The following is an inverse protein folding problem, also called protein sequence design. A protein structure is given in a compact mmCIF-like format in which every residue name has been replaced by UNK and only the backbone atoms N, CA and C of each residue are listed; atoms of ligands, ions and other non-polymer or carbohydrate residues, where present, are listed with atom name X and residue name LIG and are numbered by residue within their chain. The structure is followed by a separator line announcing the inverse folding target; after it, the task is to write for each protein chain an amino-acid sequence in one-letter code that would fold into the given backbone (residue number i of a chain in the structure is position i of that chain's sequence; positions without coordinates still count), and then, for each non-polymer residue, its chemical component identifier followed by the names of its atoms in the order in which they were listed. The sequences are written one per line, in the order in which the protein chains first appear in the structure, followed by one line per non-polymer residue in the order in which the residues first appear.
data_IF_865490794253
#
_entry.id   IF_865490794253
#
_cell.length_a   1.000
_cell.length_b   1.000
_cell.length_c   1.000
_cell.angle_alpha   90.00
_cell.angle_beta   90.00
_cell.angle_gamma   90.00
#
_symmetry.space_group_name_H-M   'P 1'
#
loop_
_entity.id
_entity.type
_entity.pdbx_description
1 polymer ?
#
# COMPACT_ATOMS: atom_id res chain seq x y z
N UNK A 1 7.56 -25.79 -25.63
CA UNK A 1 7.27 -24.43 -25.43
C UNK A 1 7.33 -23.42 -26.71
N UNK A 2 7.66 -23.67 -27.73
CA UNK A 2 7.30 -22.40 -28.65
C UNK A 2 5.40 -22.22 -29.07
N UNK A 3 5.18 -24.16 -29.39
CA UNK A 3 3.89 -24.66 -29.80
C UNK A 3 3.11 -24.34 -29.03
N UNK A 4 3.05 -24.48 -27.65
CA UNK A 4 2.85 -24.66 -26.00
C UNK A 4 2.05 -23.20 -25.79
N UNK A 5 2.87 -22.61 -25.97
CA UNK A 5 2.99 -20.64 -25.87
C UNK A 5 2.02 -19.97 -27.40
N UNK A 6 1.70 -20.86 -28.83
CA UNK A 6 1.28 -20.23 -29.27
C UNK A 6 -0.02 -21.00 -29.65
N UNK A 7 -0.37 -22.52 -28.40
CA UNK A 7 -1.65 -22.68 -27.96
C UNK A 7 -2.64 -21.81 -27.10
N UNK A 8 -2.04 -21.87 -26.59
CA UNK A 8 -1.36 -21.22 -25.11
C UNK A 8 -3.13 -19.07 -25.54
N UNK A 9 -1.97 -19.16 -26.09
CA UNK A 9 -2.25 -17.61 -26.66
C UNK A 9 -3.63 -17.78 -27.70
N UNK A 10 -3.78 -18.75 -28.40
CA UNK A 10 -5.10 -18.97 -29.21
C UNK A 10 -6.55 -19.08 -28.30
N UNK A 11 -6.11 -19.56 -27.43
CA UNK A 11 -7.05 -19.99 -25.95
C UNK A 11 -7.03 -18.55 -25.43
N UNK A 12 -6.26 -18.10 -25.11
CA UNK A 12 -6.17 -16.77 -24.22
C UNK A 12 -6.84 -15.45 -25.14
N UNK A 13 -6.74 -15.92 -26.53
CA UNK A 13 -7.85 -15.07 -27.13
C UNK A 13 -9.26 -14.91 -27.28
N UNK A 14 -9.81 -16.06 -26.80
CA UNK A 14 -11.10 -16.58 -26.40
C UNK A 14 -11.57 -15.56 -25.42
N UNK A 15 -10.69 -15.31 -24.49
CA UNK A 15 -11.30 -15.11 -23.14
C UNK A 15 -11.44 -13.53 -23.43
N UNK A 16 -10.99 -13.00 -24.24
CA UNK A 16 -11.05 -11.08 -24.35
C UNK A 16 -12.32 -11.14 -24.44
N UNK A 17 -13.26 -11.15 -25.25
CA UNK A 17 -15.00 -10.94 -25.51
C UNK A 17 -15.64 -11.32 -24.49
N UNK A 18 -15.76 -12.58 -23.43
CA UNK A 18 -16.80 -12.61 -22.72
C UNK A 18 -16.19 -12.11 -21.42
N UNK A 19 -15.15 -12.01 -21.05
CA UNK A 19 -14.57 -10.91 -19.94
C UNK A 19 -14.94 -9.51 -19.77
N UNK A 20 -14.19 -8.85 -21.11
CA UNK A 20 -14.67 -7.41 -20.89
C UNK A 20 -16.48 -7.06 -21.40
N UNK A 21 -17.44 -8.02 -22.01
CA UNK A 21 -18.32 -7.83 -21.92
C UNK A 21 -18.97 -8.09 -20.64
N UNK A 22 -18.79 -9.56 -19.64
CA UNK A 22 -19.14 -9.29 -18.35
C UNK A 22 -18.53 -8.15 -17.42
N UNK A 23 -17.09 -7.58 -17.42
CA UNK A 23 -16.72 -6.43 -17.17
C UNK A 23 -17.61 -5.39 -17.02
N UNK A 24 -18.00 -4.60 -17.82
CA UNK A 24 -18.95 -3.82 -18.24
C UNK A 24 -20.89 -3.99 -17.69
N UNK A 25 -20.87 -5.02 -17.66
CA UNK A 25 -21.79 -5.57 -16.76
C UNK A 25 -22.19 -5.47 -15.30
N UNK A 26 -20.76 -6.08 -14.86
CA UNK A 26 -20.50 -5.97 -13.36
C UNK A 26 -19.65 -5.41 -12.63
N UNK A 27 -19.39 -4.50 -13.47
CA UNK A 27 -17.96 -3.88 -12.48
C UNK A 27 -18.59 -2.71 -11.68
N UNK A 28 -17.77 -2.88 -10.59
CA UNK A 28 -18.40 -1.93 -9.04
C UNK A 28 -17.77 -0.43 -9.72
N UNK A 29 -18.63 0.36 -9.36
CA UNK A 29 -18.93 1.78 -9.15
C UNK A 29 -18.01 2.30 -8.38
N UNK A 30 -16.53 2.27 -8.42
CA UNK A 30 -15.72 2.82 -7.63
C UNK A 30 -15.25 4.41 -7.95
N UNK A 31 -14.91 5.47 -6.97
CA UNK A 31 -14.38 6.54 -7.11
C UNK A 31 -13.60 7.04 -8.16
N UNK A 32 -12.51 6.04 -8.52
CA UNK A 32 -11.50 6.27 -9.11
C UNK A 32 -12.13 6.03 -10.96
N UNK A 33 -12.67 4.98 -11.24
CA UNK A 33 -13.59 4.04 -12.22
C UNK A 33 -14.31 5.79 -13.53
N UNK A 34 -14.78 6.74 -12.75
CA UNK A 34 -15.52 7.08 -13.66
C UNK A 34 -15.68 8.51 -14.09
N UNK A 35 -13.91 8.80 -14.12
CA UNK A 35 -13.75 10.20 -14.38
C UNK A 35 -12.32 10.15 -15.66
N UNK A 36 -11.93 8.98 -15.97
CA UNK A 36 -10.96 8.37 -17.41
C UNK A 36 -9.52 9.57 -17.11
N UNK A 37 -9.45 9.83 -15.94
CA UNK A 37 -8.17 10.84 -15.44
C UNK A 37 -6.84 10.08 -15.26
N UNK A 38 -6.11 10.29 -15.90
CA UNK A 38 -4.53 9.73 -15.66
C UNK A 38 -3.92 9.93 -14.00
N UNK A 39 -4.05 10.52 -13.90
CA UNK A 39 -3.92 11.41 -12.34
C UNK A 39 -4.62 10.27 -11.39
N UNK A 40 -5.91 10.47 -11.41
CA UNK A 40 -6.63 9.48 -10.71
C UNK A 40 -6.75 8.05 -10.97
N UNK A 41 -6.24 7.68 -11.85
CA UNK A 41 -6.44 6.25 -12.24
C UNK A 41 -4.66 5.68 -11.46
N UNK A 42 -3.28 6.56 -11.67
CA UNK A 42 -2.47 7.03 -10.97
C UNK A 42 -2.67 6.41 -9.61
N UNK A 43 -3.06 7.50 -8.76
CA UNK A 43 -3.34 7.70 -7.49
C UNK A 43 -3.78 6.57 -6.63
N UNK A 44 -5.12 5.67 -7.43
CA UNK A 44 -5.67 4.74 -7.03
C UNK A 44 -5.03 3.54 -7.19
N UNK A 45 -4.11 3.82 -8.13
CA UNK A 45 -2.77 2.27 -8.45
C UNK A 45 -2.04 2.26 -7.20
N UNK A 46 -1.59 3.31 -6.75
CA UNK A 46 -0.45 3.34 -6.07
C UNK A 46 -0.75 2.78 -4.71
N UNK A 47 -2.25 3.62 -4.30
CA UNK A 47 -3.01 3.38 -2.81
C UNK A 47 -3.47 1.72 -3.10
N UNK A 48 -4.12 1.21 -4.45
CA UNK A 48 -4.63 -0.43 -4.25
C UNK A 48 -3.56 -1.62 -4.17
N UNK A 49 -1.85 -1.28 -4.09
CA UNK A 49 -0.98 -1.55 -4.00
C UNK A 49 -0.86 -2.49 -2.88
N UNK A 50 -0.85 -3.84 -2.68
CA UNK A 50 -1.40 -4.32 -1.07
C UNK A 50 -2.08 -4.00 -0.01
N UNK A 51 -3.86 -3.10 -0.98
CA UNK A 51 -4.58 -2.26 -0.55
C UNK A 51 -5.66 -2.85 -0.42
N UNK A 52 -6.41 -3.61 0.46
CA UNK A 52 -7.75 -3.52 -0.27
C UNK A 52 -8.94 -2.36 -0.47
N UNK A 53 -9.71 -3.06 -2.03
CA UNK A 53 -10.41 -1.81 -2.56
C UNK A 53 -11.24 -0.34 -1.40
N UNK A 54 -12.16 -1.77 -0.57
CA UNK A 54 -13.09 -0.83 0.54
C UNK A 54 -11.69 -0.41 1.80
N UNK A 55 -10.59 -0.48 2.17
CA UNK A 55 -9.88 0.14 2.61
C UNK A 55 -9.40 1.74 1.80
N UNK A 56 -9.50 1.83 1.03
CA UNK A 56 -8.84 3.02 -0.12
C UNK A 56 -9.55 4.01 -0.17
N UNK A 57 -11.27 3.43 -0.60
CA UNK A 57 -12.22 4.31 -0.68
C UNK A 57 -12.26 5.86 -0.06
N UNK A 58 -12.17 5.72 1.22
CA UNK A 58 -12.02 7.12 2.09
C UNK A 58 -10.72 7.91 1.85
N UNK A 59 -10.25 6.93 1.83
CA UNK A 59 -8.62 7.61 1.60
C UNK A 59 -8.10 8.31 0.42
N UNK A 60 -8.57 7.92 -1.24
CA UNK A 60 -9.08 8.45 -2.35
C UNK A 60 -9.75 9.30 -2.26
N UNK A 61 -10.91 9.88 -1.92
CA UNK A 61 -11.91 11.04 -1.82
C UNK A 61 -11.31 11.93 -0.78
N UNK A 62 -10.12 11.16 0.44
CA UNK A 62 -9.72 12.96 0.85
C UNK A 62 -8.64 13.30 0.18
N UNK A 63 -8.28 12.40 -0.26
CA UNK A 63 -6.81 12.74 -0.97
C UNK A 63 -6.83 13.59 -2.55
N UNK A 64 -8.00 13.08 -3.27
CA UNK A 64 -8.13 14.41 -4.57
C UNK A 64 -8.72 15.02 -4.10
N UNK A 65 -9.45 15.17 -2.86
CA UNK A 65 -10.38 16.71 -2.46
C UNK A 65 -8.96 17.42 -2.34
N UNK A 66 -8.20 16.97 -1.79
CA UNK A 66 -7.08 17.76 -1.49
C UNK A 66 -5.93 18.17 -2.18
N UNK A 67 -5.70 17.60 -3.00
CA UNK A 67 -4.84 17.36 -3.86
C UNK A 67 -5.04 16.56 -5.26
N UNK A 68 -6.02 17.70 -6.41
CA UNK A 68 -6.78 17.56 -7.11
C UNK A 68 -6.49 17.53 -8.30
N UNK A 69 -4.74 17.35 -8.88
CA UNK A 69 -4.08 17.32 -9.91
C UNK A 69 -2.71 16.81 -9.77
N UNK A 70 -1.77 16.79 -10.20
CA UNK A 70 -0.32 16.93 -10.35
C UNK A 70 0.33 17.38 -9.82
N UNK A 71 -0.26 18.93 -10.10
CA UNK A 71 0.21 19.69 -9.41
C UNK A 71 0.51 20.40 -8.21
N UNK A 72 -0.66 20.12 -7.51
CA UNK A 72 -1.11 20.41 -6.00
C UNK A 72 -0.39 19.09 -5.08
N UNK A 73 0.31 17.59 -5.58
CA UNK A 73 0.43 16.98 -5.09
C UNK A 73 1.91 17.20 -5.43
N UNK A 74 2.84 17.50 -6.70
CA UNK A 74 4.08 18.48 -6.68
C UNK A 74 4.47 19.48 -5.76
N UNK A 75 3.49 20.32 -5.37
CA UNK A 75 4.02 21.31 -4.17
C UNK A 75 3.57 20.87 -2.97
N UNK A 76 2.57 19.74 -2.76
CA UNK A 76 2.27 19.42 -0.92
C UNK A 76 3.02 19.50 -0.19
N UNK A 77 3.10 20.23 0.76
CA UNK A 77 4.31 20.03 2.13
C UNK A 77 4.11 18.21 2.63
N UNK A 78 5.52 18.13 2.97
CA UNK A 78 5.81 16.41 2.93
C UNK A 78 4.95 15.92 4.17
N UNK A 79 5.04 16.91 5.35
CA UNK A 79 3.99 16.74 6.11
C UNK A 79 2.55 16.44 6.06
N UNK A 80 2.12 17.15 5.17
CA UNK A 80 0.49 17.20 4.97
C UNK A 80 0.45 15.93 3.90
N UNK A 81 1.41 15.77 3.26
CA UNK A 81 1.30 14.27 2.34
C UNK A 81 1.22 13.37 3.16
N UNK A 82 1.99 13.40 3.91
CA UNK A 82 2.38 12.00 4.88
C UNK A 82 0.93 11.57 5.96
N UNK A 83 0.45 13.08 5.93
CA UNK A 83 -0.71 13.23 7.14
C UNK A 83 -2.33 12.52 6.41
N UNK A 84 -1.99 12.98 5.33
CA UNK A 84 -3.09 12.25 3.63
C UNK A 84 -3.03 10.93 3.85
N UNK A 85 -1.75 10.13 3.78
CA UNK A 85 -1.47 8.92 3.58
C UNK A 85 -1.46 7.88 4.96
N UNK A 86 -1.20 8.51 6.41
CA UNK A 86 -1.54 8.01 7.41
C UNK A 86 -2.59 7.17 7.60
N UNK A 87 -2.20 6.11 7.87
CA UNK A 87 -3.17 4.68 7.92
C UNK A 87 -3.21 3.58 6.55
N UNK A 88 -2.52 4.11 5.18
CA UNK A 88 -2.40 3.23 4.60
C UNK A 88 -1.32 2.31 4.62
N UNK A 89 -0.32 2.76 5.51
CA UNK A 89 1.18 1.72 5.02
C UNK A 89 2.03 2.30 4.05
N UNK A 90 3.63 1.69 3.93
CA UNK A 90 3.98 1.50 2.56
C UNK A 90 4.50 3.13 2.22
N UNK A 91 4.95 3.80 2.93
CA UNK A 91 4.88 5.63 3.05
C UNK A 91 5.65 6.19 1.87
N UNK A 92 6.60 4.72 1.31
CA UNK A 92 7.82 5.24 0.45
C UNK A 92 6.60 5.29 -1.06
N UNK A 93 5.51 4.89 -0.91
CA UNK A 93 4.79 5.06 -2.14
C UNK A 93 4.20 6.60 -2.52
N UNK A 94 3.92 6.67 -1.60
CA UNK A 94 3.12 8.39 -1.50
C UNK A 94 4.59 9.12 -2.05
N UNK A 95 5.94 8.90 -1.42
CA UNK A 95 7.04 9.91 -1.46
C UNK A 95 7.55 9.59 -2.49
N UNK A 96 7.24 8.46 -3.53
CA UNK A 96 7.65 7.97 -4.86
C UNK A 96 7.14 9.25 -5.42
N UNK A 97 5.26 8.86 -5.19
CA UNK A 97 4.55 9.37 -5.98
C UNK A 97 4.80 11.43 -6.35
N UNK A 98 5.08 11.84 -5.25
CA UNK A 98 5.17 12.83 -5.12
C UNK A 98 6.38 13.35 -6.14
N UNK A 99 7.84 12.34 -5.59
CA UNK A 99 8.73 12.56 -6.77
C UNK A 99 8.16 12.49 -8.29
N UNK A 100 7.86 11.84 -8.33
CA UNK A 100 7.33 11.56 -9.68
C UNK A 100 6.58 12.62 -10.06
N UNK A 101 5.47 13.15 -9.31
CA UNK A 101 5.26 14.55 -9.83
C UNK A 101 5.51 15.04 -9.87
N UNK A 102 6.29 15.68 -9.30
CA UNK A 102 7.53 17.42 -9.76
C UNK A 102 8.06 17.01 -10.93
N UNK A 103 8.69 15.35 -11.31
CA UNK A 103 9.04 15.50 -12.69
C UNK A 103 8.16 15.19 -13.53
N UNK A 104 6.60 15.00 -13.54
CA UNK A 104 6.14 15.55 -14.65
C UNK A 104 5.17 16.87 -14.60
N UNK A 105 5.53 17.48 -13.63
CA UNK A 105 5.72 19.20 -13.11
C UNK A 105 6.69 19.66 -14.33
N UNK A 106 8.13 19.38 -14.39
CA UNK A 106 9.30 19.79 -14.96
C UNK A 106 9.66 19.42 -16.37
N UNK A 107 8.87 18.12 -16.91
CA UNK A 107 9.09 17.90 -18.04
C UNK A 107 8.68 17.48 -18.53
N UNK A 108 7.12 17.31 -18.22
CA UNK A 108 5.92 17.40 -19.28
C UNK A 108 4.52 18.29 -18.73
N UNK A 109 4.95 19.63 -18.46
CA UNK A 109 3.93 20.55 -18.21
C UNK A 109 2.96 20.02 -17.44
N UNK A 110 3.09 18.92 -16.27
CA UNK A 110 1.82 18.51 -15.14
C UNK A 110 0.49 17.45 -15.56
N UNK A 111 1.17 17.17 -17.10
CA UNK A 111 0.41 16.04 -17.79
C UNK A 111 1.03 15.16 -17.64
N UNK A 112 -0.14 13.72 -17.08
CA UNK A 112 1.24 12.37 -17.16
C UNK A 112 1.02 12.17 -18.68
N UNK A 113 2.78 11.80 -19.07
CA UNK A 113 2.58 10.74 -20.58
C UNK A 113 1.90 10.46 -20.51
N UNK A 114 1.53 9.93 -21.99
CA UNK A 114 0.56 9.21 -22.86
C UNK A 114 1.55 8.16 -23.43
N UNK A 115 2.63 7.66 -22.64
CA UNK A 115 3.18 6.42 -23.37
C UNK A 115 3.79 5.73 -22.32
N UNK A 116 3.78 3.98 -22.56
CA UNK A 116 4.22 3.60 -21.40
C UNK A 116 5.76 3.49 -21.02
N UNK A 117 6.44 3.83 -21.85
CA UNK A 117 7.91 3.69 -21.21
C UNK A 117 8.23 5.02 -20.30
N UNK A 118 7.60 5.83 -21.11
CA UNK A 118 7.72 7.16 -20.22
C UNK A 118 7.39 6.95 -18.81
N UNK A 119 5.84 6.65 -18.66
CA UNK A 119 5.05 6.48 -17.23
C UNK A 119 6.35 5.43 -16.68
N UNK A 120 7.03 4.42 -17.22
CA UNK A 120 7.57 3.43 -16.56
C UNK A 120 9.09 4.05 -16.14
N UNK A 121 9.58 5.25 -16.47
CA UNK A 121 10.45 5.92 -16.08
C UNK A 121 10.38 6.44 -14.47
N UNK A 122 9.09 6.72 -14.31
CA UNK A 122 8.83 7.65 -13.66
C UNK A 122 8.99 7.28 -12.13
N UNK A 123 9.52 7.49 -10.98
CA UNK A 123 9.64 6.97 -9.76
C UNK A 123 8.93 6.63 -9.13
N UNK A 124 8.80 4.97 -9.03
CA UNK A 124 7.87 4.58 -8.05
C UNK A 124 6.76 3.86 -9.40
N UNK A 125 7.14 4.46 -10.10
CA UNK A 125 5.76 3.21 -11.35
C UNK A 125 6.74 2.35 -12.15
N UNK A 126 6.09 1.02 -11.92
CA UNK A 126 6.37 -0.56 -12.27
C UNK A 126 5.55 -0.62 -13.29
N UNK A 127 5.87 -1.98 -14.19
CA UNK A 127 5.44 -1.84 -15.40
C UNK A 127 3.75 -2.43 -15.18
N UNK A 128 3.18 -2.65 -13.87
CA UNK A 128 1.96 -2.87 -13.64
C UNK A 128 1.26 -1.40 -13.57
N UNK A 129 1.84 -0.65 -12.76
CA UNK A 129 1.35 0.73 -12.79
C UNK A 129 1.38 1.50 -13.93
N UNK A 130 2.43 1.47 -15.17
CA UNK A 130 2.63 2.09 -16.24
C UNK A 130 1.67 1.45 -17.14
N UNK A 131 1.12 -0.11 -16.99
CA UNK A 131 0.20 -0.55 -17.70
C UNK A 131 -0.97 -0.32 -17.30
N UNK A 132 -1.56 0.07 -16.28
CA UNK A 132 -2.66 0.15 -15.62
C UNK A 132 -3.06 1.94 -15.90
N UNK A 133 -1.78 3.30 -15.66
CA UNK A 133 -1.91 4.01 -16.58
C UNK A 133 -2.52 4.13 -18.11
N UNK A 134 -1.18 3.53 -18.68
CA UNK A 134 -1.27 3.51 -19.95
C UNK A 134 -2.75 3.05 -21.12
N UNK A 135 -3.34 2.09 -20.42
CA UNK A 135 -4.37 1.71 -21.02
C UNK A 135 -5.43 1.87 -20.40
N UNK A 136 -5.76 2.26 -19.53
CA UNK A 136 -6.92 2.91 -18.40
C UNK A 136 -7.16 4.09 -19.18
N UNK A 137 -6.46 5.10 -18.94
CA UNK A 137 -6.52 6.34 -19.44
C UNK A 137 -6.38 7.16 -20.50
N UNK A 138 -5.47 6.08 -21.48
CA UNK A 138 -4.65 6.35 -22.94
C UNK A 138 -5.08 5.48 -23.59
N UNK A 139 -6.10 4.73 -23.35
CA UNK A 139 -6.45 3.51 -24.30
C UNK A 139 -5.20 3.02 -25.09
N UNK A 140 -3.68 2.75 -24.58
CA UNK A 140 -2.96 2.03 -25.06
C UNK A 140 -2.60 0.46 -24.74
N UNK A 141 -2.70 -0.29 -25.58
CA UNK A 141 -3.05 -1.78 -25.37
C UNK A 141 -1.57 -2.39 -24.91
N UNK A 142 -1.38 -2.20 -23.72
CA UNK A 142 -0.64 -2.88 -22.76
C UNK A 142 -1.16 -3.32 -21.51
N UNK A 143 -0.48 -4.50 -21.55
CA UNK A 143 -0.91 -5.27 -20.05
C UNK A 143 -0.71 -4.68 -19.14
N UNK A 144 -1.54 -4.81 -18.45
CA UNK A 144 -1.57 -4.43 -16.52
C UNK A 144 -1.33 -5.49 -15.90
N UNK A 145 -0.38 -6.26 -15.18
CA UNK A 145 -0.05 -7.34 -14.31
C UNK A 145 0.03 -7.17 -13.30
N UNK A 146 -1.12 -7.59 -11.79
CA UNK A 146 -0.89 -7.60 -10.90
C UNK A 146 -0.92 -8.92 -10.04
N UNK A 147 -1.22 -9.57 -8.70
CA UNK A 147 -1.77 -10.48 -8.04
C UNK A 147 -2.76 -11.09 -8.56
N UNK A 148 -3.62 -10.54 -8.94
CA UNK A 148 -5.19 -10.83 -9.43
C UNK A 148 -5.06 -11.63 -10.73
N UNK A 149 -4.52 -10.92 -11.65
CA UNK A 149 -4.06 -11.13 -12.98
C UNK A 149 -3.13 -12.51 -12.94
N UNK A 150 -2.21 -12.66 -12.11
CA UNK A 150 -1.31 -13.65 -12.13
C UNK A 150 -1.72 -15.01 -11.75
N UNK A 151 -2.74 -14.44 -10.88
CA UNK A 151 -3.58 -16.13 -10.43
C UNK A 151 -4.71 -16.64 -11.32
N UNK A 152 -5.41 -15.49 -12.43
CA UNK A 152 -6.35 -16.13 -13.39
C UNK A 152 -5.77 -16.51 -14.11
N UNK A 153 -4.56 -15.61 -14.36
CA UNK A 153 -3.95 -15.93 -16.09
C UNK A 153 -3.37 -17.84 -15.60
N UNK A 154 -2.55 -17.64 -14.33
CA UNK A 154 -2.09 -19.21 -13.93
C UNK A 154 -3.33 -19.84 -13.98
N UNK A 155 -4.26 -19.83 -13.49
CA UNK A 155 -5.50 -20.78 -13.56
C UNK A 155 -6.09 -21.14 -15.20
N UNK A 156 -6.17 -20.47 -15.81
CA UNK A 156 -6.74 -20.29 -16.89
C UNK A 156 -5.93 -21.00 -17.53
N UNK A 157 -4.56 -20.94 -17.79
CA UNK A 157 -3.28 -22.21 -18.62
C UNK A 157 -3.07 -22.97 -17.78
N UNK A 158 -3.80 -23.20 -16.58
CA UNK A 158 -3.19 -24.33 -15.77
C UNK A 158 -1.13 -23.94 -15.66
N UNK A 159 -0.82 -23.23 -15.41
CA UNK A 159 0.33 -22.58 -15.08
C UNK A 159 1.10 -22.86 -13.69
N UNK A 160 1.36 -23.96 -13.77
CA UNK A 160 2.36 -24.63 -12.09
C UNK A 160 3.79 -23.65 -11.92
N UNK A 161 4.28 -22.62 -12.33
CA UNK A 161 5.42 -21.98 -12.24
C UNK A 161 5.10 -21.08 -11.14
N UNK A 162 5.99 -20.98 -10.18
CA UNK A 162 5.97 -20.25 -9.36
C UNK A 162 6.11 -18.59 -9.24
N UNK A 163 4.68 -17.86 -9.29
CA UNK A 163 4.34 -16.71 -9.61
C UNK A 163 5.54 -15.47 -8.94
N UNK A 164 5.79 -15.87 -7.91
CA UNK A 164 7.12 -15.19 -7.23
C UNK A 164 8.28 -14.77 -8.46
N UNK A 165 8.59 -15.44 -8.99
CA UNK A 165 9.67 -15.81 -10.27
C UNK A 165 9.83 -14.10 -10.92
N UNK A 166 10.54 -13.59 -11.61
CA UNK A 166 10.49 -12.20 -12.23
C UNK A 166 9.92 -12.60 -13.92
N UNK A 167 11.25 -13.87 -14.24
CA UNK A 167 10.39 -14.64 -15.60
C UNK A 167 9.47 -15.19 -16.07
N UNK A 168 8.54 -15.75 -14.33
CA UNK A 168 7.20 -16.24 -14.97
C UNK A 168 6.23 -14.91 -15.52
N UNK A 169 6.12 -13.77 -14.58
CA UNK A 169 5.53 -12.32 -14.57
C UNK A 169 5.63 -12.07 -15.75
N UNK A 170 7.38 -11.65 -16.48
CA UNK A 170 7.17 -11.39 -17.96
C UNK A 170 7.16 -12.61 -18.87
N UNK A 171 6.82 -13.58 -18.85
CA UNK A 171 5.86 -14.80 -19.81
C UNK A 171 4.90 -14.09 -19.68
N UNK A 172 3.59 -14.20 -18.81
CA UNK A 172 2.35 -13.73 -18.27
C UNK A 172 2.49 -12.39 -19.07
N UNK A 173 3.26 -11.39 -18.88
CA UNK A 173 3.20 -10.04 -19.53
C UNK A 173 3.27 -10.20 -21.02
N UNK A 174 4.31 -10.87 -21.63
CA UNK A 174 3.98 -11.30 -22.86
C UNK A 174 3.04 -11.80 -23.89
N UNK A 175 2.52 -12.80 -23.02
CA UNK A 175 1.04 -13.03 -23.41
C UNK A 175 0.14 -12.40 -23.46
N UNK A 176 -0.12 -11.89 -22.43
CA UNK A 176 -1.07 -10.91 -22.77
C UNK A 176 -1.05 -9.51 -23.64
N UNK A 177 0.50 -9.41 -23.60
CA UNK A 177 0.53 -8.09 -24.99
C UNK A 177 -0.18 -8.67 -26.30
N UNK A 178 0.10 -10.22 -26.25
CA UNK A 178 -0.16 -10.69 -27.53
C UNK A 178 -1.87 -10.80 -27.74
N UNK A 179 -2.95 -10.48 -26.64
CA UNK A 179 -3.92 -10.42 -27.28
C UNK A 179 -4.95 -9.46 -26.31
N UNK A 180 -4.13 -8.21 -26.29
CA UNK A 180 -4.59 -6.96 -25.94
C UNK A 180 -5.37 -6.36 -27.22
N UNK A 181 -6.50 -6.07 -26.34
CA UNK A 181 -7.81 -5.70 -27.52
C UNK A 181 -7.68 -4.31 -28.12
N UNK A 182 -7.40 -3.68 -29.43
CA UNK A 182 -6.84 -2.42 -29.70
C UNK A 182 -8.13 -1.20 -29.10
N UNK A 183 -9.35 -1.61 -29.37
CA UNK A 183 -10.50 -0.68 -28.82
C UNK A 183 -10.45 -0.63 -27.67
N UNK A 184 -10.80 -1.16 -26.44
CA UNK A 184 -10.61 -1.66 -24.84
C UNK A 184 -9.67 -2.08 -24.32
N UNK A 185 -8.20 -1.63 -24.67
CA UNK A 185 -7.12 -2.21 -23.11
C UNK A 185 -7.74 -2.20 -22.12
N UNK A 186 -8.04 -0.68 -21.58
CA UNK A 186 -8.54 -0.61 -20.38
C UNK A 186 -9.68 -0.98 -19.35
N UNK A 187 -10.32 -1.28 -20.57
CA UNK A 187 -11.70 -2.53 -19.83
C UNK A 187 -10.97 -4.16 -19.92
N UNK A 188 -10.18 -4.54 -20.62
CA UNK A 188 -9.27 -5.91 -20.53
C UNK A 188 -8.58 -5.97 -19.55
N UNK A 189 -7.60 -4.67 -19.18
CA UNK A 189 -7.04 -5.02 -18.01
C UNK A 189 -7.89 -4.59 -16.66
N UNK A 190 -8.71 -3.98 -16.90
CA UNK A 190 -10.04 -3.82 -15.02
C UNK A 190 -10.70 -5.37 -15.19
N UNK A 191 -11.09 -5.89 -16.04
CA UNK A 191 -11.66 -7.02 -16.33
C UNK A 191 -10.92 -8.08 -15.50
N UNK A 192 -9.75 -7.74 -16.23
CA UNK A 192 -9.08 -9.42 -15.72
C UNK A 192 -9.12 -9.05 -13.80
N UNK A 193 -8.19 -7.81 -13.45
CA UNK A 193 -8.18 -7.40 -12.13
C UNK A 193 -9.43 -8.22 -11.09
N UNK A 194 -10.47 -7.11 -11.73
CA UNK A 194 -11.68 -7.51 -11.15
C UNK A 194 -12.54 -9.12 -11.27
N UNK A 195 -12.49 -9.64 -12.30
CA UNK A 195 -12.47 -11.20 -11.89
C UNK A 195 -11.89 -11.76 -11.02
N UNK A 196 -10.35 -11.50 -11.13
CA UNK A 196 -9.51 -12.31 -9.90
C UNK A 196 -10.45 -11.59 -8.56
N UNK A 197 -10.34 -10.39 -8.33
CA UNK A 197 -10.87 -9.66 -7.00
C UNK A 197 -12.59 -10.29 -6.69
N UNK A 198 -13.25 -10.56 -7.48
CA UNK A 198 -14.79 -10.98 -7.00
C UNK A 198 -15.32 -12.48 -7.57
N UNK A 199 -14.58 -13.11 -8.82
CA UNK A 199 -15.19 -14.40 -8.49
C UNK A 199 -13.66 -15.47 -8.42
N UNK A 200 -12.74 -15.32 -9.09
CA UNK A 200 -11.42 -15.92 -9.13
C UNK A 200 -10.82 -15.35 -7.69
N UNK A 201 -11.44 -15.60 -6.75
CA UNK A 201 -11.04 -15.18 -5.49
C UNK A 201 -9.74 -16.29 -4.86
N UNK A 202 -8.34 -15.88 -4.30
CA UNK A 202 -7.32 -16.01 -3.61
C UNK A 202 -7.85 -17.03 -2.15
N UNK A 203 -8.78 -16.67 -1.89
CA UNK A 203 -8.90 -17.04 -0.21
C UNK A 203 -10.47 -17.72 -0.40
N UNK A 204 -10.02 -19.01 0.00
CA UNK A 204 -11.72 -19.64 -0.45
C UNK A 204 -12.24 -20.33 -1.89
N UNK A 205 -12.98 -20.73 -2.05
CA UNK A 205 -13.59 -21.60 -3.13
C UNK A 205 -13.83 -20.54 -3.95
N UNK A 206 -13.07 -20.70 -5.68
CA UNK A 206 -13.34 -19.51 -6.74
C UNK A 206 -14.59 -20.12 -7.37
N UNK A 207 -15.10 -19.20 -7.46
CA UNK A 207 -16.78 -18.69 -8.06
C UNK A 207 -17.36 -19.39 -9.60
N UNK A 208 -16.21 -20.53 -10.04
CA UNK A 208 -16.13 -20.84 -11.17
C UNK A 208 -17.45 -20.95 -11.71
N UNK A 209 -18.78 -21.73 -11.17
CA UNK A 209 -19.72 -21.12 -11.83
C UNK A 209 -20.46 -20.27 -12.33
N UNK A 210 -20.10 -19.32 -12.00
CA UNK A 210 -20.06 -17.81 -12.32
C UNK A 210 -19.20 -17.14 -12.75
N UNK A 211 -18.34 -17.60 -13.57
CA UNK A 211 -17.11 -17.40 -14.31
C UNK A 211 -17.49 -17.22 -15.76
N UNK A 212 -17.45 -15.48 -16.45
CA UNK A 212 -17.38 -15.72 -17.75
C UNK A 212 -16.36 -16.72 -18.93
N UNK A 213 -15.46 -17.14 -18.04
CA UNK A 213 -14.22 -17.84 -19.15
C UNK A 213 -14.17 -19.00 -18.36
N UNK A 214 -15.26 -19.46 -17.58
CA UNK A 214 -14.78 -20.88 -17.15
C UNK A 214 -14.04 -21.79 -18.04
N UNK A 215 -14.95 -21.94 -19.56
CA UNK A 215 -15.24 -22.93 -20.12
C UNK A 215 -13.67 -23.26 -21.29
N UNK A 216 -13.12 -21.63 -20.97
CA UNK A 216 -11.57 -22.09 -21.37
C UNK A 216 -10.77 -22.13 -20.45
N UNK A 217 -11.01 -22.07 -19.11
CA UNK A 217 -10.10 -22.37 -17.82
C UNK A 217 -9.42 -24.18 -17.29
N UNK A 218 -8.12 -24.02 -17.72
CA UNK A 218 -8.03 -25.57 -17.80
C UNK A 218 -7.98 -25.72 -16.24
N UNK A 219 -7.66 -25.64 -15.47
CA UNK A 219 -7.48 -25.41 -14.06
C UNK A 219 -8.62 -26.11 -13.42
N UNK A 220 -10.29 -25.86 -14.31
CA UNK A 220 -11.55 -25.88 -13.92
C UNK A 220 -11.20 -26.87 -14.57
N UNK A 221 -11.54 -27.53 -16.10
CA UNK A 221 -11.94 -28.24 -16.39
C UNK A 221 -10.60 -29.06 -15.48
N UNK A 222 -9.73 -29.41 -15.32
CA UNK A 222 -8.57 -30.61 -14.71
C UNK A 222 -9.26 -30.74 -13.06
N UNK A 223 -10.02 -29.63 -12.37
CA UNK A 223 -10.34 -30.05 -11.03
C UNK A 223 -9.07 -29.12 -10.50
N UNK A 224 -8.07 -28.66 -10.59
CA UNK A 224 -6.75 -28.23 -10.18
C UNK A 224 -7.03 -26.03 -9.58
N UNK A 225 -8.02 -25.84 -9.72
CA UNK A 225 -8.10 -24.34 -9.33
C UNK A 225 -7.54 -24.20 -8.01
N UNK A 226 -7.21 -24.98 -7.32
CA UNK A 226 -7.20 -24.41 -5.44
C UNK A 226 -5.86 -24.60 -5.38
N UNK A 227 -5.10 -25.38 -6.27
CA UNK A 227 -3.74 -25.11 -6.35
C UNK A 227 -2.80 -24.22 -6.81
N UNK A 228 -3.40 -23.79 -7.39
CA UNK A 228 -3.32 -22.50 -8.19
C UNK A 228 -3.77 -21.32 -7.93
N UNK A 229 -2.69 -19.85 -7.56
CA UNK A 229 -1.38 -20.21 -8.42
C UNK A 229 -0.14 -20.61 -7.43
N UNK A 230 0.79 -21.27 -7.92
CA UNK A 230 1.77 -21.62 -7.08
C UNK A 230 2.42 -20.23 -6.60
N UNK A 231 3.60 -20.31 -5.42
CA UNK A 231 3.78 -18.86 -4.29
C UNK A 231 4.78 -19.87 -3.80
N UNK A 232 6.04 -19.07 -4.16
CA UNK A 232 7.05 -19.52 -2.77
C UNK A 232 6.88 -19.47 -1.48
N UNK A 233 7.01 -19.96 -0.72
CA UNK A 233 6.96 -20.01 1.20
C UNK A 233 7.30 -18.81 1.18
N UNK A 234 6.73 -17.83 1.92
CA UNK A 234 7.03 -16.45 2.64
C UNK A 234 8.18 -16.88 3.91
N UNK A 235 9.33 -16.13 3.70
CA UNK A 235 10.55 -16.40 4.86
C UNK A 235 10.00 -15.93 5.64
N UNK A 236 10.50 -16.18 6.86
CA UNK A 236 9.74 -16.04 8.56
C UNK A 236 10.42 -14.90 8.26
N UNK A 237 9.54 -14.24 9.25
CA UNK A 237 9.68 -12.31 10.03
C UNK A 237 10.82 -12.33 10.85
N UNK A 238 11.27 -11.42 10.89
CA UNK A 238 12.64 -10.99 12.13
C UNK A 238 11.63 -10.15 12.89
N UNK A 239 12.07 -11.32 14.27
CA UNK A 239 11.43 -10.84 15.06
C UNK A 239 12.25 -9.94 16.06
N UNK A 240 11.47 -8.44 16.26
CA UNK A 240 11.96 -7.04 17.19
C UNK A 240 11.61 -6.89 18.23
N UNK A 241 12.47 -7.14 19.44
CA UNK A 241 11.89 -6.61 20.79
C UNK A 241 11.62 -5.29 21.15
N UNK A 242 11.08 -4.61 21.39
CA UNK A 242 11.33 -3.02 22.01
C UNK A 242 10.24 -2.56 23.36
N UNK A 243 10.82 -1.41 23.29
CA UNK A 243 10.05 -0.83 24.91
C UNK A 243 10.13 0.58 24.55
N UNK A 244 8.29 1.20 24.34
CA UNK A 244 8.05 2.00 24.17
C UNK A 244 7.45 3.01 25.15
N UNK A 245 7.85 4.13 24.92
CA UNK A 245 7.89 4.92 26.10
C UNK A 245 6.99 6.15 25.79
N UNK A 246 5.59 6.23 26.77
CA UNK A 246 4.81 7.26 26.98
C UNK A 246 5.15 8.16 28.05
N UNK A 247 5.99 9.34 27.22
CA UNK A 247 6.21 10.35 28.31
C UNK A 247 5.38 11.46 28.67
N UNK A 248 4.90 11.41 29.33
CA UNK A 248 3.92 12.79 29.49
C UNK A 248 4.40 14.08 30.55
N UNK A 249 4.40 15.39 30.23
CA UNK A 249 4.29 16.52 30.86
C UNK A 249 3.26 17.10 31.03
N UNK A 250 2.40 17.73 31.94
CA UNK A 250 1.04 17.75 32.18
C UNK A 250 0.24 17.09 31.05
N UNK A 251 -0.48 17.74 30.14
CA UNK A 251 -1.57 16.80 28.86
C UNK A 251 -0.78 16.71 27.66
N UNK A 252 0.68 17.35 27.51
CA UNK A 252 1.09 16.50 26.16
C UNK A 252 2.16 15.65 26.41
N UNK A 253 2.40 14.73 25.05
CA UNK A 253 3.10 13.73 25.67
C UNK A 253 4.36 13.96 24.45
N UNK A 254 5.32 13.30 24.67
CA UNK A 254 6.38 13.25 23.71
C UNK A 254 6.36 12.46 22.79
N UNK A 255 6.59 13.10 21.98
CA UNK A 255 6.80 12.47 20.13
C UNK A 255 8.25 12.43 19.59
N UNK A 256 8.64 12.11 18.40
CA UNK A 256 9.75 12.34 18.10
C UNK A 256 9.47 11.94 16.19
N UNK A 257 10.08 12.71 15.30
CA UNK A 257 9.93 12.05 14.26
C UNK A 257 11.33 11.18 13.87
N UNK A 258 10.56 10.15 12.97
CA UNK A 258 11.94 8.97 12.62
C UNK A 258 12.60 9.66 11.49
N UNK A 259 13.93 9.07 11.09
CA UNK A 259 15.36 8.91 10.29
C UNK A 259 14.46 9.46 8.78
N UNK A 260 14.97 10.05 7.83
CA UNK A 260 14.42 10.31 6.98
C UNK A 260 14.97 8.90 5.80
N UNK A 261 15.78 7.66 6.52
CA UNK A 261 15.76 6.37 5.95
C UNK A 261 15.54 5.28 6.95
N UNK A 262 15.08 4.07 6.03
CA UNK A 262 14.45 3.10 6.85
C UNK A 262 13.31 2.70 7.26
N UNK A 263 12.47 1.93 8.31
CA UNK A 263 11.58 1.21 8.91
C UNK A 263 10.47 2.67 9.27
N UNK A 264 9.78 2.95 8.45
CA UNK A 264 8.69 4.31 8.39
C UNK A 264 9.59 5.42 9.06
N UNK A 265 10.28 5.12 7.71
CA UNK A 265 11.10 6.95 7.33
C UNK A 265 9.76 8.28 7.75
N UNK A 266 10.67 9.18 8.44
CA UNK A 266 10.36 10.66 8.45
C UNK A 266 8.74 10.40 9.06
N UNK A 267 7.80 9.50 9.63
CA UNK A 267 6.60 9.64 10.43
C UNK A 267 7.28 9.74 11.66
N UNK A 268 6.33 10.36 12.31
CA UNK A 268 6.33 10.49 14.07
C UNK A 268 6.12 9.30 14.97
N UNK A 269 6.79 9.02 16.17
CA UNK A 269 5.99 7.77 16.65
C UNK A 269 6.62 8.17 18.57
N UNK A 270 5.77 7.62 19.16
CA UNK A 270 6.52 7.47 20.73
C UNK A 270 7.62 7.16 20.85
N UNK A 271 8.11 7.62 21.67
CA UNK A 271 9.61 7.51 21.86
C UNK A 271 10.04 5.90 22.02
N UNK A 272 10.74 5.08 21.94
CA UNK A 272 11.06 3.89 22.00
C UNK A 272 12.69 3.22 21.66
N UNK A 273 12.66 2.24 22.54
CA UNK A 273 14.48 1.87 22.78
C UNK A 273 14.31 -0.07 21.70
N UNK A 274 15.07 -0.67 21.78
CA UNK A 274 15.60 -2.05 21.55
C UNK A 274 15.68 -2.63 22.80
N UNK A 275 14.54 -3.99 22.65
CA UNK A 275 15.05 -5.03 23.50
C UNK A 275 13.75 -4.59 24.89
N UNK A 276 13.19 -5.67 25.19
CA UNK A 276 12.43 -5.57 26.61
C UNK A 276 12.89 -4.87 27.67
N UNK A 277 12.77 -4.00 28.11
CA UNK A 277 13.46 -2.94 29.27
C UNK A 277 13.09 -3.69 30.50
N UNK A 278 13.27 -2.93 31.80
CA UNK A 278 13.12 -3.53 33.28
C UNK A 278 12.47 -1.81 33.58
N UNK A 279 11.78 -1.87 34.35
CA UNK A 279 11.17 -0.51 34.92
C UNK A 279 12.47 0.56 35.62
N UNK A 280 13.51 -0.20 36.08
CA UNK A 280 15.67 0.62 36.72
C UNK A 280 15.37 1.11 35.09
N UNK A 281 15.40 -0.12 34.42
CA UNK A 281 16.76 0.56 33.08
C UNK A 281 16.01 1.71 31.90
N UNK A 282 14.43 1.73 31.99
CA UNK A 282 13.75 2.71 31.79
C UNK A 282 13.69 4.23 32.35
N UNK A 283 14.21 4.15 33.62
CA UNK A 283 14.29 5.14 34.42
C UNK A 283 15.29 5.92 34.46
N UNK A 284 16.35 5.24 34.28
CA UNK A 284 17.61 5.48 33.77
C UNK A 284 17.82 6.22 32.47
N UNK A 285 17.26 6.02 31.54
CA UNK A 285 17.41 6.21 29.79
C UNK A 285 16.48 7.41 30.25
N UNK A 286 14.94 7.53 30.78
CA UNK A 286 14.42 8.72 31.10
C UNK A 286 15.13 9.93 32.14
N UNK A 287 16.30 9.36 32.61
CA UNK A 287 17.12 10.72 33.60
C UNK A 287 17.85 11.16 32.28
N UNK A 288 18.73 9.76 31.80
CA UNK A 288 19.46 10.14 30.29
C UNK A 288 19.44 11.12 29.44
N UNK A 289 17.53 11.03 29.58
CA UNK A 289 16.97 12.44 28.74
C UNK A 289 16.96 13.62 29.04
N UNK A 290 17.71 13.55 30.42
CA UNK A 290 17.46 15.09 31.30
C UNK A 290 16.01 15.33 32.11
N UNK A 291 15.05 14.08 31.84
CA UNK A 291 13.69 14.63 32.29
C UNK A 291 13.61 13.50 33.42
N UNK A 292 12.74 14.23 34.65
CA UNK A 292 12.83 13.75 35.74
C UNK A 292 11.84 12.82 35.97
N UNK A 293 11.38 11.45 36.31
CA UNK A 293 10.33 10.86 36.22
C UNK A 293 9.85 11.01 37.21
N UNK A 294 8.55 11.68 37.76
CA UNK A 294 7.29 11.69 38.68
C UNK A 294 7.13 10.18 39.15
N UNK A 295 6.22 9.46 38.09
CA UNK A 295 5.80 8.02 38.25
C UNK A 295 6.03 7.56 37.15
N UNK A 296 5.87 6.38 37.19
CA UNK A 296 6.30 5.41 36.03
C UNK A 296 5.14 3.58 35.97
N UNK A 297 4.61 3.21 35.23
CA UNK A 297 3.37 2.21 34.98
C UNK A 297 3.76 1.71 34.06
N UNK A 298 3.81 -0.04 34.12
CA UNK A 298 3.99 -0.52 33.19
C UNK A 298 2.98 -0.67 32.37
N UNK A 299 2.70 -0.49 31.26
CA UNK A 299 1.41 -0.59 30.32
C UNK A 299 1.23 -2.30 29.51
N UNK A 300 0.20 -2.46 29.23
CA UNK A 300 0.14 -3.67 28.33
C UNK A 300 1.05 -3.95 27.32
N UNK A 301 1.50 -5.28 26.96
CA UNK A 301 2.54 -5.87 26.17
C UNK A 301 1.61 -5.72 24.86
N UNK A 302 2.40 -5.27 23.59
CA UNK A 302 1.30 -5.16 22.50
C UNK A 302 2.75 -6.06 21.32
N UNK A 303 1.69 -5.89 19.87
CA UNK A 303 2.45 -6.69 18.66
C UNK A 303 1.87 -6.02 17.31
N UNK A 304 2.81 -5.89 16.91
CA UNK A 304 2.46 -5.24 15.58
C UNK A 304 3.45 -5.88 14.29
N UNK A 305 2.73 -5.89 13.30
CA UNK A 305 2.98 -6.98 12.30
C UNK A 305 3.35 -6.28 10.90
N UNK A 306 4.92 -6.07 10.78
CA UNK A 306 5.27 -5.63 9.30
C UNK A 306 5.45 -7.16 8.00
N UNK A 307 5.48 -6.82 6.92
CA UNK A 307 5.43 -7.89 6.21
C UNK A 307 6.68 -8.58 6.54
N UNK A 308 8.02 -8.00 6.83
CA UNK A 308 9.25 -8.87 7.18
C UNK A 308 9.98 -8.66 8.03
N UNK A 309 9.27 -8.01 9.35
CA UNK A 309 9.54 -7.55 10.90
C UNK A 309 8.27 -8.00 11.29
N UNK A 310 8.30 -8.65 12.79
CA UNK A 310 7.71 -8.48 13.81
C UNK A 310 8.28 -7.49 15.03
N UNK A 311 7.30 -6.87 15.19
CA UNK A 311 7.25 -5.99 16.65
C UNK A 311 6.66 -6.58 18.07
N UNK A 312 7.69 -6.50 18.84
CA UNK A 312 7.27 -7.64 20.38
C UNK A 312 7.40 -5.91 21.31
N UNK A 313 6.20 -5.40 21.49
CA UNK A 313 6.29 -4.28 22.25
C UNK A 313 6.27 -4.46 23.80
N UNK A 314 6.92 -3.66 24.77
CA UNK A 314 6.65 -3.88 26.15
C UNK A 314 6.11 -1.98 26.09
N UNK A 315 5.41 -1.25 26.85
CA UNK A 315 5.14 -0.24 27.42
C UNK A 315 5.36 0.35 28.75
N UNK A 316 5.60 1.71 28.70
CA UNK A 316 5.80 2.25 29.93
C UNK A 316 5.30 3.61 29.92
N UNK A 317 4.27 3.87 31.03
CA UNK A 317 3.70 5.23 30.92
C UNK A 317 4.51 6.13 31.82
N UNK A 318 5.12 6.96 31.71
CA UNK A 318 6.11 8.32 32.54
C UNK A 318 5.50 9.27 32.78
N UNK A 319 5.22 9.80 33.81
CA UNK A 319 4.99 11.23 33.81
C UNK A 319 6.11 11.96 34.21
N UNK A 320 6.85 13.34 34.27
CA UNK A 320 8.07 13.43 34.12
C UNK A 320 7.16 14.97 34.99
N UNK A 321 8.20 15.94 35.61
CA UNK A 321 8.06 17.12 36.01
C UNK A 321 8.16 18.32 35.02
N UNK A 322 7.05 19.02 35.48
CA UNK A 322 7.11 19.98 33.69
C UNK A 322 8.12 20.87 33.57
N UNK A 323 8.52 20.71 32.30
CA UNK A 323 9.94 21.41 31.30
C UNK A 323 9.96 22.58 30.99
N UNK A 324 10.40 23.47 31.69
CA UNK A 324 10.09 25.20 32.12
C UNK A 324 10.93 25.88 30.74
N UNK A 325 11.34 25.03 29.53
CA UNK A 325 12.25 25.52 28.61
C UNK A 325 12.50 24.28 27.57
N UNK A 326 12.18 24.64 26.20
CA UNK A 326 12.69 23.69 25.15
C UNK A 326 14.24 23.45 25.06
N UNK A 327 14.90 22.27 25.56
CA UNK A 327 16.23 22.21 26.09
C UNK A 327 16.98 21.45 24.76
N UNK A 328 16.39 21.38 23.61
CA UNK A 328 17.29 20.82 22.50
C UNK A 328 16.50 19.83 22.41
N UNK A 329 15.84 19.16 22.97
CA UNK A 329 15.15 17.45 23.18
C UNK A 329 15.10 16.98 21.45
N UNK A 330 15.26 15.98 21.43
CA UNK A 330 14.87 15.11 20.25
C UNK A 330 13.41 14.54 19.94
N UNK A 331 12.91 15.43 21.17
CA UNK A 331 11.31 14.86 21.35
C UNK A 331 10.57 16.57 21.35
N UNK A 332 9.51 16.58 20.66
CA UNK A 332 8.22 17.66 20.06
C UNK A 332 7.31 16.71 21.51
N UNK A 333 6.44 17.78 22.53
CA UNK A 333 5.82 17.71 23.27
C UNK A 333 4.18 18.34 22.20
N UNK A 334 3.45 17.15 22.22
CA UNK A 334 2.20 17.33 21.48
C UNK A 334 0.95 16.76 22.28
N UNK A 335 0.23 18.05 22.08
CA UNK A 335 -1.49 17.32 22.55
C UNK A 335 -2.04 16.51 21.41
N UNK A 336 -2.80 15.04 22.42
CA UNK A 336 -3.01 14.44 21.24
C UNK A 336 -4.04 14.95 19.81
N UNK A 337 -4.81 15.83 20.27
CA UNK A 337 -5.56 16.38 19.17
C UNK A 337 -5.05 17.02 18.54
N UNK A 338 -3.61 18.40 18.58
CA UNK A 338 -2.72 18.14 17.69
C UNK A 338 -1.87 17.64 16.71
N UNK A 339 -1.50 16.16 17.89
CA UNK A 339 -1.17 14.98 16.90
C UNK A 339 -2.04 14.64 15.90
N UNK A 340 -2.86 14.17 16.38
CA UNK A 340 -4.25 13.45 15.29
C UNK A 340 -4.39 14.18 14.13
N UNK A 341 -3.77 16.22 14.37
CA UNK A 341 -4.12 16.45 12.76
C UNK A 341 -2.73 16.47 11.97
N UNK A 342 -1.66 16.96 12.87
CA UNK A 342 0.05 17.39 12.37
C UNK A 342 0.93 16.03 12.23
N UNK A 343 0.42 15.37 12.96
CA UNK A 343 1.90 14.60 13.13
C UNK A 343 1.33 13.21 12.59
N UNK A 344 1.80 12.57 11.58
CA UNK A 344 1.20 11.07 11.12
C UNK A 344 1.93 9.98 12.06
N UNK A 345 1.64 9.46 13.09
CA UNK A 345 1.84 8.17 13.63
C UNK A 345 1.34 6.61 13.56
N UNK A 346 2.31 6.19 13.14
CA UNK A 346 1.89 5.34 11.88
C UNK A 346 1.23 4.27 13.32
N UNK A 347 0.29 3.17 12.58
CA UNK A 347 -0.05 2.02 13.00
C UNK A 347 0.03 1.13 14.44
N UNK A 348 1.40 1.14 13.88
CA UNK A 348 2.49 0.07 14.74
C UNK A 348 2.12 0.77 16.36
N UNK A 349 2.12 1.89 16.99
CA UNK A 349 2.08 2.06 17.86
C UNK A 349 0.73 2.96 18.24
N UNK A 350 -0.40 2.53 17.67
CA UNK A 350 -2.00 2.66 18.09
C UNK A 350 -2.47 2.17 19.56
N UNK A 351 -1.59 0.62 19.74
CA UNK A 351 -1.40 0.20 21.14
C UNK A 351 -1.59 1.09 21.88
N UNK A 352 -0.50 2.15 22.12
CA UNK A 352 0.43 2.86 22.75
C UNK A 352 -0.22 4.50 22.50
N UNK A 353 -0.70 4.70 21.47
CA UNK A 353 -0.87 6.28 21.26
C UNK A 353 -2.27 6.34 22.02
N UNK A 354 -3.32 5.29 22.22
CA UNK A 354 -4.51 5.71 23.29
C UNK A 354 -4.49 5.96 24.67
N UNK A 355 -3.23 6.14 25.59
CA UNK A 355 -2.49 6.45 26.07
C UNK A 355 -1.65 8.47 26.46
N UNK A 356 -1.88 8.58 25.18
CA UNK A 356 -1.94 10.29 25.09
C UNK A 356 -3.05 10.88 25.68
N UNK A 357 -2.91 11.81 26.33
CA UNK A 357 -4.08 12.58 26.87
C UNK A 357 -4.90 13.66 26.17
N UNK A 358 -5.98 13.25 26.20
CA UNK A 358 -6.78 14.53 25.88
C UNK A 358 -7.38 15.61 27.39
N UNK A 359 -7.15 16.77 26.45
CA UNK A 359 -7.65 17.88 27.01
C UNK A 359 -8.67 17.41 28.07
N UNK A 360 -8.82 17.61 29.38
CA UNK A 360 -9.80 17.46 29.91
C UNK A 360 -10.68 18.60 29.27
N UNK A 361 -11.55 18.47 28.78
CA UNK A 361 -12.52 19.71 27.97
C UNK A 361 -12.83 20.40 29.63
N UNK A 362 -12.61 21.61 29.73
CA UNK A 362 -13.47 22.60 30.59
C UNK A 362 -14.57 23.14 30.10
#
# INVERSE_FOLDING_TARGET
MKNDQIKDRSMLNEIVQPLTDWYRQNKRILPWRDQNNAYYTWVSEIMLQQTRVEAVKPYFQRFIGELPDVQALAECPEEKLMKLWEGLGYYNRVRNMQTAARTVVCEYEGVLPASYEELLSLKGIGNYTAGAIASIAYQIPVPAVDGNVLRVISRITEDRQDIMKQSVRRQIEENLLGIMPEETPGDFNQALMELGAVVCVPNGPARCEACPVSEYCLAYRHGTVEELPVKAPKKERILQNRTVLVIQDGEKTAIQKRPEKGLLAGLYELPNLLGHLTREEVLDKVKNMQLEPLYIEKLPDAKHIFSHIEWRMTGYLIRVAALDTDRGLPFIFAEKKQSEKQYAIPSAFRAYVKYMKEESGK
#
